data_IF_264655991253
#
_entry.id   IF_264655991253
#
_cell.length_a   1.000
_cell.length_b   1.000
_cell.length_c   1.000
_cell.angle_alpha   90.00
_cell.angle_beta   90.00
_cell.angle_gamma   90.00
#
_symmetry.space_group_name_H-M   'P 1'
#
loop_
_entity.id
_entity.type
_entity.pdbx_description
1 polymer ?
#
# COMPACT_ATOMS: atom_id res chain seq x y z
N UNK A 1 1.33 -14.69 12.25
CA UNK A 1 0.63 -13.74 12.01
C UNK A 1 -0.12 -12.92 13.15
N UNK A 2 -0.92 -13.06 13.96
CA UNK A 2 -2.08 -12.54 14.86
C UNK A 2 -0.80 -11.81 15.98
N UNK A 3 -0.05 -12.48 16.40
CA UNK A 3 0.52 -12.14 17.55
C UNK A 3 2.37 -11.84 16.88
N UNK A 4 3.04 -11.64 15.43
CA UNK A 4 4.18 -11.07 15.16
C UNK A 4 4.28 -9.70 15.16
N UNK A 5 4.90 -9.16 16.07
CA UNK A 5 5.38 -8.06 16.03
C UNK A 5 6.01 -7.39 14.26
N UNK A 6 6.72 -8.18 14.54
CA UNK A 6 7.19 -8.04 12.51
C UNK A 6 5.97 -8.19 11.53
N UNK A 7 5.42 -9.08 11.55
CA UNK A 7 4.30 -8.83 10.60
C UNK A 7 3.25 -7.80 10.31
N UNK A 8 3.18 -7.09 11.71
CA UNK A 8 1.92 -5.69 11.92
C UNK A 8 2.84 -4.67 11.71
N UNK A 9 4.67 -4.82 11.97
CA UNK A 9 5.23 -3.30 11.45
C UNK A 9 5.24 -3.42 9.56
N UNK A 10 5.89 -4.69 8.99
CA UNK A 10 5.65 -4.97 7.92
C UNK A 10 4.13 -4.33 7.64
N UNK A 11 3.38 -4.94 7.54
CA UNK A 11 1.79 -4.35 6.97
C UNK A 11 1.69 -3.34 7.68
N UNK A 12 1.75 -2.35 8.92
CA UNK A 12 1.63 -0.94 8.89
C UNK A 12 2.59 -0.27 8.02
N UNK A 13 3.75 -0.39 7.84
CA UNK A 13 4.22 0.48 6.97
C UNK A 13 3.65 0.63 5.26
N UNK A 14 3.44 -0.34 5.13
CA UNK A 14 2.33 -0.87 3.97
C UNK A 14 0.96 0.25 4.08
N UNK A 15 0.52 0.26 5.05
CA UNK A 15 -0.97 0.78 5.12
C UNK A 15 -0.42 2.48 5.17
N UNK A 16 1.01 2.74 6.00
CA UNK A 16 1.22 4.60 5.73
C UNK A 16 1.53 4.60 4.49
N UNK A 17 2.46 3.47 3.46
CA UNK A 17 2.40 4.33 2.32
C UNK A 17 1.36 4.44 1.74
N UNK A 18 0.21 3.21 1.36
CA UNK A 18 -0.94 3.23 1.01
C UNK A 18 -1.79 4.77 1.77
N UNK A 19 -2.15 4.67 2.43
CA UNK A 19 -2.41 5.90 3.01
C UNK A 19 -1.98 7.68 2.58
N UNK A 20 -0.83 7.55 2.69
CA UNK A 20 -0.07 8.75 2.06
C UNK A 20 -0.38 8.65 0.25
N UNK A 21 -0.34 7.59 -0.33
CA UNK A 21 -0.34 7.97 -1.96
C UNK A 21 -2.01 7.78 -1.76
N UNK A 22 -2.90 7.66 -1.76
CA UNK A 22 -4.08 8.10 -1.71
C UNK A 22 -4.87 9.68 -1.68
N UNK A 23 -3.89 10.13 -0.52
CA UNK A 23 -3.81 11.46 0.24
C UNK A 23 -3.30 12.38 -0.50
N UNK A 24 -3.01 12.19 -1.71
CA UNK A 24 -2.50 12.91 -2.57
C UNK A 24 -3.52 13.63 -3.75
N UNK A 25 -4.82 12.19 -4.11
CA UNK A 25 -5.65 12.59 -4.83
C UNK A 25 -7.05 12.19 -4.08
N UNK A 26 -7.17 12.66 -3.01
CA UNK A 26 -8.16 12.33 -2.02
C UNK A 26 -8.41 13.37 -1.09
N UNK A 27 -9.91 13.37 -1.29
CA UNK A 27 -10.69 14.87 0.23
C UNK A 27 -9.85 14.79 1.12
N UNK A 28 -9.18 16.33 1.85
CA UNK A 28 -8.97 16.36 2.84
C UNK A 28 -9.47 15.73 3.77
N UNK A 29 -9.47 14.34 4.43
CA UNK A 29 -10.12 14.29 6.15
C UNK A 29 -10.52 12.34 5.73
N UNK A 30 -10.51 12.69 4.31
CA UNK A 30 -11.17 10.76 3.87
C UNK A 30 -10.75 10.17 4.13
N UNK A 31 -9.65 9.88 3.55
CA UNK A 31 -8.68 8.62 4.15
C UNK A 31 -8.59 7.93 5.63
N UNK A 32 -9.42 6.57 5.56
CA UNK A 32 -9.57 6.44 6.51
C UNK A 32 -8.31 4.85 6.49
N UNK A 33 -8.68 4.09 7.72
CA UNK A 33 -8.44 2.68 8.13
C UNK A 33 -9.52 2.02 8.30
N UNK A 34 -10.57 1.36 7.55
CA UNK A 34 -11.46 0.99 8.79
C UNK A 34 -10.98 -0.60 9.21
N UNK A 35 -10.19 -1.45 8.37
CA UNK A 35 -9.86 -2.89 9.17
C UNK A 35 -8.14 -2.78 8.93
N UNK A 36 -7.79 -3.11 9.86
CA UNK A 36 -6.11 -3.02 10.48
C UNK A 36 -6.03 -4.54 10.64
N UNK A 37 -5.15 -5.25 10.57
CA UNK A 37 -4.09 -6.51 10.85
C UNK A 37 -5.21 -7.55 10.83
N UNK A 38 -6.32 -7.34 9.62
CA UNK A 38 -7.12 -8.87 9.31
C UNK A 38 -6.18 -10.33 9.03
N UNK A 39 -7.32 -11.06 9.36
CA UNK A 39 -6.19 -12.30 9.19
C UNK A 39 -7.36 -12.77 7.86
N UNK A 40 -7.20 -13.35 7.16
CA UNK A 40 -7.80 -13.66 5.79
C UNK A 40 -6.94 -14.93 5.52
N UNK A 41 -8.14 -16.40 5.01
CA UNK A 41 -7.90 -17.26 4.85
C UNK A 41 -7.64 -17.60 3.23
N UNK A 42 -6.89 -18.28 2.50
CA UNK A 42 -6.65 -18.23 1.03
C UNK A 42 -6.96 -19.97 1.01
N UNK A 43 -6.50 -20.54 -0.10
CA UNK A 43 -6.64 -21.73 -0.45
C UNK A 43 -5.40 -22.38 0.84
N UNK A 44 -4.01 -21.92 0.27
CA UNK A 44 -2.90 -22.73 0.97
C UNK A 44 -2.37 -21.83 1.58
N UNK A 45 -2.75 -19.98 2.32
CA UNK A 45 -2.30 -19.36 3.10
C UNK A 45 -3.55 -18.64 3.92
N UNK A 46 -2.72 -18.03 4.72
CA UNK A 46 -3.17 -16.87 5.73
C UNK A 46 -2.19 -15.95 5.65
N UNK A 47 -3.28 -14.69 4.98
CA UNK A 47 -2.52 -13.58 5.03
C UNK A 47 -3.04 -12.41 5.71
N UNK A 48 -2.17 -11.49 6.45
CA UNK A 48 -2.60 -10.19 7.56
C UNK A 48 -3.25 -9.31 6.17
N UNK A 49 -4.54 -8.87 6.17
CA UNK A 49 -4.87 -7.85 5.14
C UNK A 49 -5.21 -6.50 5.41
N UNK A 50 -5.23 -5.40 5.25
CA UNK A 50 -5.38 -4.43 5.82
C UNK A 50 -6.76 -3.28 4.59
N UNK A 51 -7.19 -2.85 4.67
CA UNK A 51 -8.57 -1.76 3.98
C UNK A 51 -8.02 -0.85 4.03
N UNK A 52 -7.46 0.40 3.14
CA UNK A 52 -7.42 1.33 2.80
C UNK A 52 -8.71 2.33 2.30
N UNK A 53 -9.28 3.09 2.90
CA UNK A 53 -10.34 3.91 1.57
C UNK A 53 -10.40 5.21 1.88
N UNK A 54 -10.87 6.14 0.89
CA UNK A 54 -10.63 7.63 0.25
C UNK A 54 -11.80 7.87 -0.04
N UNK A 55 -12.29 9.01 -0.17
CA UNK A 55 -12.65 9.69 -1.26
C UNK A 55 -12.31 10.49 -2.28
N UNK A 56 -12.35 10.43 -2.98
CA UNK A 56 -11.67 10.65 -4.19
C UNK A 56 -11.78 12.64 -4.42
N UNK A 57 -11.10 13.26 -4.81
CA UNK A 57 -11.68 14.84 -5.07
C UNK A 57 -12.31 14.97 -6.21
N UNK A 58 -13.18 15.98 -6.35
CA UNK A 58 -14.27 15.97 -7.23
C UNK A 58 -13.13 16.49 -8.75
N UNK A 59 -12.01 16.88 -8.70
CA UNK A 59 -11.22 17.40 -9.81
C UNK A 59 -10.23 16.02 -10.24
N UNK A 60 -10.13 14.83 -9.70
CA UNK A 60 -9.31 13.74 -9.61
C UNK A 60 -9.94 12.71 -10.30
N UNK A 61 -9.43 12.15 -11.58
CA UNK A 61 -10.29 10.37 -11.95
C UNK A 61 -9.05 9.40 -12.01
N UNK A 62 -9.78 8.23 -13.06
CA UNK A 62 -9.05 7.32 -12.70
C UNK A 62 -7.48 6.92 -12.92
N UNK A 63 -7.24 8.21 -13.93
CA UNK A 63 -5.57 8.47 -14.10
C UNK A 63 -5.20 8.67 -12.90
N UNK A 64 -5.34 10.14 -12.59
CA UNK A 64 -4.41 10.59 -11.18
C UNK A 64 -4.54 9.55 -10.22
N UNK A 65 -5.58 8.57 -10.38
CA UNK A 65 -5.57 7.76 -8.67
C UNK A 65 -4.34 6.84 -9.44
N UNK A 66 -4.21 6.25 -10.83
CA UNK A 66 -3.36 4.92 -10.84
C UNK A 66 -1.79 5.73 -10.93
N UNK A 67 -1.80 6.85 -11.01
CA UNK A 67 -0.23 7.61 -11.16
C UNK A 67 -0.26 7.78 -9.68
N UNK A 68 -0.75 8.07 -8.92
CA UNK A 68 -0.30 8.24 -7.05
C UNK A 68 -0.15 7.38 -6.40
N UNK A 69 -0.94 6.23 -6.41
CA UNK A 69 -0.87 4.26 -5.97
C UNK A 69 -0.14 3.74 -6.58
N UNK A 70 0.29 3.81 -8.07
CA UNK A 70 1.55 2.93 -9.00
C UNK A 70 3.00 2.84 -9.19
N UNK A 71 3.96 2.26 -8.33
CA UNK A 71 3.61 0.39 -8.48
C UNK A 71 2.71 0.49 -7.14
N UNK A 72 2.41 -0.78 -6.89
CA UNK A 72 1.91 -1.07 -5.30
C UNK A 72 2.99 -0.89 -4.47
N UNK A 73 2.82 -0.88 -2.91
CA UNK A 73 3.24 -0.89 -2.17
C UNK A 73 3.81 -1.73 -1.40
N UNK A 74 3.28 -2.81 -1.73
CA UNK A 74 3.53 -4.16 -1.16
C UNK A 74 4.81 -4.77 -2.37
N UNK A 75 4.52 -5.00 -3.22
CA UNK A 75 5.44 -5.57 -4.47
C UNK A 75 6.94 -4.73 -4.53
N UNK A 76 6.75 -3.81 -3.99
CA UNK A 76 8.08 -2.57 -3.99
C UNK A 76 8.44 -1.74 -2.60
N UNK A 77 8.23 -1.47 -1.72
CA UNK A 77 9.11 -1.47 -0.77
C UNK A 77 8.78 0.02 0.04
N UNK A 78 9.22 0.49 1.16
CA UNK A 78 9.10 1.84 1.98
C UNK A 78 10.43 2.29 2.00
N UNK A 79 10.65 3.46 1.40
CA UNK A 79 10.46 4.51 0.86
C UNK A 79 10.28 3.88 -0.46
N UNK A 80 9.20 4.01 -1.06
CA UNK A 80 8.48 3.96 -2.51
C UNK A 80 10.04 3.65 -3.95
N UNK A 81 10.58 5.28 -3.98
CA UNK A 81 11.28 5.43 -4.82
C UNK A 81 12.91 4.81 -4.50
N UNK A 82 13.24 4.84 -3.43
CA UNK A 82 14.54 4.26 -3.23
C UNK A 82 14.18 2.30 -3.37
N UNK A 83 12.97 2.14 -2.54
CA UNK A 83 13.03 0.50 -2.77
C UNK A 83 13.20 0.26 -4.77
N UNK A 84 12.48 1.05 -5.38
CA UNK A 84 12.76 0.68 -6.49
C UNK A 84 14.04 1.03 -7.17
N UNK A 85 14.88 1.70 -7.06
CA UNK A 85 16.02 2.33 -7.28
C UNK A 85 17.00 0.98 -6.95
N UNK A 86 16.76 0.51 -5.70
CA UNK A 86 17.33 -0.95 -5.31
C UNK A 86 16.71 -1.73 -5.99
N UNK A 87 15.67 -2.09 -6.18
CA UNK A 87 15.01 -3.57 -7.10
C UNK A 87 15.79 -3.45 -8.73
N UNK A 88 15.63 -2.04 -9.15
CA UNK A 88 16.42 -2.24 -10.67
C UNK A 88 17.94 -2.19 -10.29
N UNK A 89 18.63 -2.11 -9.62
CA UNK A 89 20.09 -2.08 -9.22
C UNK A 89 20.14 -3.67 -9.10
N UNK A 90 18.99 -4.64 -8.83
CA UNK A 90 19.62 -6.15 -8.19
C UNK A 90 18.97 -6.62 -9.43
N UNK A 91 17.93 -6.75 -9.68
CA UNK A 91 17.18 -7.84 -10.63
C UNK A 91 18.19 -7.54 -12.21
N UNK A 92 17.94 -8.89 -12.83
CA UNK A 92 18.85 -8.63 -13.90
C UNK A 92 17.97 -8.09 -15.03
N UNK A 93 16.65 -8.08 -14.95
CA UNK A 93 15.69 -7.86 -16.12
C UNK A 93 14.74 -6.91 -15.54
N UNK A 94 14.32 -5.90 -16.51
CA UNK A 94 13.13 -5.06 -16.00
C UNK A 94 11.73 -5.65 -15.63
N UNK A 95 11.08 -5.35 -15.15
CA UNK A 95 10.13 -5.95 -14.94
C UNK A 95 8.83 -5.50 -15.93
#
# INVERSE_FOLDING_TARGET
LARSVKDRAENLMIVDLMRNDLGRVALTGSVKVPELFALEPYASVWQMVSTVQARLRPDCGVEQLLRACWPPGSMTGAPKLKAMQIIEAMEPTRR
#
